data_IF_593019577711
#
_entry.id   IF_593019577711
#
_cell.length_a   1.000
_cell.length_b   1.000
_cell.length_c   1.000
_cell.angle_alpha   90.00
_cell.angle_beta   90.00
_cell.angle_gamma   90.00
#
_symmetry.space_group_name_H-M   'P 1'
#
loop_
_entity.id
_entity.type
_entity.pdbx_description
1 polymer ?
#
# COMPACT_ATOMS: atom_id res chain seq x y z
N UNK A 1 3.87 -66.10 -19.84
CA UNK A 1 2.43 -65.87 -19.23
C UNK A 1 2.37 -65.26 -17.92
N UNK A 2 2.05 -63.45 -18.29
CA UNK A 2 1.72 -62.95 -17.41
C UNK A 2 0.36 -62.48 -16.98
N UNK A 3 -0.22 -62.88 -16.00
CA UNK A 3 -1.03 -62.63 -14.80
C UNK A 3 -1.61 -61.14 -14.52
N UNK A 4 -2.68 -60.70 -14.86
CA UNK A 4 -3.07 -59.28 -14.47
C UNK A 4 -3.97 -59.29 -13.52
N UNK A 5 -3.19 -59.20 -12.20
CA UNK A 5 -4.07 -58.64 -10.87
C UNK A 5 -4.99 -57.88 -11.04
N UNK A 6 -6.24 -58.04 -11.11
CA UNK A 6 -7.79 -57.13 -11.01
C UNK A 6 -7.61 -56.68 -9.52
N UNK A 7 -7.52 -55.50 -9.59
CA UNK A 7 -7.42 -54.15 -8.43
C UNK A 7 -8.67 -54.31 -7.84
N UNK A 8 -9.43 -55.12 -6.93
CA UNK A 8 -10.31 -54.98 -6.58
C UNK A 8 -10.79 -53.26 -6.66
N UNK A 9 -11.62 -52.43 -6.52
CA UNK A 9 -11.94 -51.45 -6.06
C UNK A 9 -12.79 -51.71 -5.24
N UNK A 10 -12.72 -51.87 -4.31
CA UNK A 10 -13.28 -51.83 -2.83
C UNK A 10 -14.02 -50.74 -2.66
N UNK A 11 -15.57 -50.60 -2.87
CA UNK A 11 -16.56 -49.20 -2.31
C UNK A 11 -16.47 -48.94 -0.73
N UNK A 12 -16.30 -47.34 -0.95
CA UNK A 12 -16.13 -47.32 0.31
C UNK A 12 -15.65 -45.36 -0.12
N UNK A 13 -16.29 -44.60 -0.58
CA UNK A 13 -16.08 -43.22 -0.57
C UNK A 13 -17.47 -42.19 -0.85
N UNK A 14 -18.35 -42.26 -1.09
CA UNK A 14 -19.40 -41.77 -1.09
C UNK A 14 -20.00 -41.05 0.03
N UNK A 15 -19.89 -42.05 1.08
CA UNK A 15 -20.60 -41.22 2.44
C UNK A 15 -19.54 -40.00 2.84
N UNK A 16 -18.18 -40.15 2.33
CA UNK A 16 -16.83 -38.98 3.13
C UNK A 16 -17.65 -37.70 2.43
N UNK A 17 -17.84 -37.86 1.16
CA UNK A 17 -18.06 -36.82 0.22
C UNK A 17 -19.26 -35.91 0.61
N UNK A 18 -20.06 -36.20 1.81
CA UNK A 18 -20.83 -35.44 2.25
C UNK A 18 -20.96 -34.44 3.48
N UNK A 19 -19.34 -34.45 3.92
CA UNK A 19 -18.89 -33.42 4.81
C UNK A 19 -18.41 -32.06 4.29
N UNK A 20 -18.43 -31.74 2.92
CA UNK A 20 -17.96 -30.36 1.85
C UNK A 20 -18.78 -29.42 2.24
N UNK A 21 -18.57 -28.23 2.87
CA UNK A 21 -19.37 -27.01 2.92
C UNK A 21 -20.14 -26.97 4.68
N UNK A 22 -20.62 -25.73 4.89
CA UNK A 22 -21.47 -25.24 6.12
C UNK A 22 -22.85 -24.69 5.91
N UNK A 23 -23.47 -24.94 6.74
CA UNK A 23 -25.03 -24.95 6.80
C UNK A 23 -24.70 -23.31 6.76
N UNK A 24 -26.62 -22.72 6.28
CA UNK A 24 -27.06 -21.24 6.67
C UNK A 24 -27.17 -21.71 7.79
N UNK A 25 -26.35 -20.48 8.45
CA UNK A 25 -26.80 -20.09 10.03
C UNK A 25 -28.34 -19.42 10.50
N UNK A 26 -28.90 -19.09 9.15
CA UNK A 26 -30.50 -18.58 8.81
C UNK A 26 -31.48 -19.90 9.27
N UNK A 27 -32.16 -20.06 10.32
CA UNK A 27 -32.84 -21.25 10.79
C UNK A 27 -34.28 -21.00 9.85
N UNK A 28 -34.39 -20.69 8.37
CA UNK A 28 -35.27 -20.84 7.66
C UNK A 28 -34.73 -21.50 6.80
N UNK A 29 -33.28 -21.38 6.52
CA UNK A 29 -32.75 -22.06 5.08
C UNK A 29 -31.99 -23.73 5.23
N UNK A 30 -31.21 -23.42 6.37
CA UNK A 30 -30.84 -24.57 6.32
C UNK A 30 -29.80 -25.39 5.14
N UNK A 31 -29.52 -24.53 3.92
CA UNK A 31 -28.66 -25.07 2.93
C UNK A 31 -27.27 -25.35 3.55
N UNK A 32 -26.75 -26.09 2.38
CA UNK A 32 -25.17 -26.39 2.88
C UNK A 32 -24.66 -25.56 1.78
N UNK A 33 -24.30 -25.22 2.02
CA UNK A 33 -23.24 -24.42 0.67
C UNK A 33 -21.44 -24.93 0.87
N UNK A 34 -20.89 -25.14 -0.40
CA UNK A 34 -19.81 -25.52 -0.79
C UNK A 34 -18.76 -24.64 -0.36
N UNK A 35 -19.36 -23.40 -0.55
CA UNK A 35 -18.29 -22.28 -0.43
C UNK A 35 -18.93 -21.12 1.03
N UNK A 36 -18.17 -21.35 1.99
CA UNK A 36 -18.99 -20.71 3.46
C UNK A 36 -18.86 -19.72 3.33
N UNK A 37 -20.02 -18.86 2.92
CA UNK A 37 -19.72 -17.11 3.34
C UNK A 37 -20.01 -16.68 5.03
N UNK A 38 -18.64 -15.97 5.22
CA UNK A 38 -19.39 -14.93 6.38
C UNK A 38 -19.50 -13.94 5.99
N UNK A 39 -20.58 -13.67 7.18
CA UNK A 39 -20.82 -12.15 7.22
C UNK A 39 -19.94 -11.55 7.80
N UNK A 40 -19.54 -9.63 7.28
CA UNK A 40 -18.62 -9.13 8.09
C UNK A 40 -18.98 -8.27 9.01
N UNK A 41 -20.29 -8.21 9.69
CA UNK A 41 -21.08 -7.64 10.56
C UNK A 41 -21.33 -9.18 12.26
N UNK A 42 -21.89 -10.43 11.35
CA UNK A 42 -22.15 -11.24 12.58
C UNK A 42 -21.26 -12.02 12.74
N UNK A 43 -20.35 -12.38 11.89
CA UNK A 43 -19.23 -13.51 11.93
C UNK A 43 -19.75 -14.93 11.60
N UNK A 44 -21.44 -14.83 10.96
CA UNK A 44 -21.89 -15.99 10.68
C UNK A 44 -21.66 -16.34 9.67
N UNK A 45 -22.21 -17.81 9.01
CA UNK A 45 -21.84 -18.67 7.95
C UNK A 45 -23.10 -18.84 7.38
N UNK A 46 -23.03 -18.23 5.89
CA UNK A 46 -24.40 -18.03 5.06
C UNK A 46 -24.41 -18.84 4.07
N UNK A 47 -25.45 -19.41 3.17
CA UNK A 47 -25.05 -19.78 1.88
C UNK A 47 -25.30 -18.74 0.87
N UNK A 48 -24.91 -18.94 -0.36
CA UNK A 48 -24.86 -17.67 -1.28
C UNK A 48 -26.18 -16.67 -1.73
N UNK A 49 -27.35 -17.25 -0.96
CA UNK A 49 -28.77 -16.75 -1.64
C UNK A 49 -29.20 -15.28 -0.16
N UNK A 50 -28.61 -15.95 1.24
CA UNK A 50 -28.21 -15.46 2.29
C UNK A 50 -26.99 -14.00 3.07
N UNK A 51 -26.26 -14.31 1.82
CA UNK A 51 -24.64 -13.67 2.48
C UNK A 51 -24.79 -12.03 2.88
N UNK A 52 -25.64 -11.39 2.21
CA UNK A 52 -26.12 -10.34 2.84
C UNK A 52 -26.72 -9.92 3.60
N UNK A 53 -26.04 -8.77 4.77
CA UNK A 53 -26.83 -8.81 6.11
C UNK A 53 -28.49 -8.28 6.31
N UNK A 54 -29.58 -7.78 5.04
CA UNK A 54 -30.39 -7.19 4.75
C UNK A 54 -31.25 -9.05 4.47
N UNK A 55 -30.72 -10.27 4.02
CA UNK A 55 -31.33 -11.16 3.87
C UNK A 55 -30.98 -12.22 4.87
N UNK A 56 -30.06 -12.56 5.85
CA UNK A 56 -29.80 -12.57 6.96
C UNK A 56 -30.62 -11.83 8.36
N UNK A 57 -30.82 -10.46 8.25
CA UNK A 57 -31.43 -10.13 9.34
C UNK A 57 -30.35 -9.77 10.37
N UNK A 58 -29.43 -9.26 9.72
CA UNK A 58 -28.20 -9.36 10.71
C UNK A 58 -28.08 -8.32 11.68
N UNK A 59 -27.99 -8.55 13.00
CA UNK A 59 -28.16 -7.93 14.10
C UNK A 59 -27.59 -6.49 14.51
N UNK A 60 -26.27 -6.46 13.71
CA UNK A 60 -24.91 -5.32 13.31
C UNK A 60 -25.29 -4.89 12.47
N UNK A 61 -26.34 -5.17 11.57
CA UNK A 61 -26.67 -4.35 10.32
C UNK A 61 -27.41 -3.07 10.67
N UNK A 62 -26.71 -1.89 10.15
CA UNK A 62 -27.51 -0.20 9.75
C UNK A 62 -27.70 0.18 8.35
N UNK A 63 -28.54 0.00 8.15
CA UNK A 63 -28.97 0.23 6.88
C UNK A 63 -28.19 1.57 6.50
N UNK A 64 -27.99 2.59 7.35
CA UNK A 64 -27.36 3.77 7.26
C UNK A 64 -26.09 4.08 6.75
N UNK A 65 -25.46 2.96 6.74
CA UNK A 65 -23.59 2.85 7.27
C UNK A 65 -23.83 1.94 5.87
N UNK A 66 -24.13 0.75 5.55
CA UNK A 66 -24.30 -0.22 4.70
C UNK A 66 -24.05 0.32 2.94
N UNK A 67 -24.99 1.00 2.55
CA UNK A 67 -24.54 0.88 1.08
C UNK A 67 -23.70 2.48 0.83
N UNK A 68 -22.79 2.25 0.66
CA UNK A 68 -21.26 2.83 0.34
C UNK A 68 -21.24 2.99 -1.02
N UNK A 69 -21.97 3.30 -1.99
CA UNK A 69 -22.15 3.28 -3.49
C UNK A 69 -21.03 4.92 -3.65
N UNK A 70 -20.49 4.94 -4.66
CA UNK A 70 -19.46 5.50 -4.62
C UNK A 70 -19.72 6.25 -5.92
N UNK A 71 -20.66 7.35 -6.00
CA UNK A 71 -20.95 8.15 -6.99
C UNK A 71 -19.91 8.22 -8.33
N UNK A 72 -20.26 8.11 -9.66
CA UNK A 72 -19.84 8.51 -10.86
C UNK A 72 -19.61 9.55 -11.46
N UNK A 73 -18.15 10.39 -11.61
CA UNK A 73 -18.34 11.74 -11.99
C UNK A 73 -18.81 11.39 -13.17
N UNK A 74 -19.80 13.00 -13.41
CA UNK A 74 -20.17 13.42 -14.94
C UNK A 74 -19.42 13.75 -15.90
N UNK A 75 -18.09 13.49 -15.66
CA UNK A 75 -17.09 14.29 -16.42
C UNK A 75 -16.01 13.21 -16.96
N UNK A 76 -15.66 12.59 -16.42
CA UNK A 76 -14.84 11.01 -16.29
C UNK A 76 -15.15 9.85 -15.92
N UNK A 77 -16.73 9.32 -15.53
CA UNK A 77 -16.95 8.25 -15.20
C UNK A 77 -16.24 7.54 -14.21
N UNK A 78 -15.23 8.14 -13.69
CA UNK A 78 -14.30 7.43 -12.83
C UNK A 78 -15.08 7.04 -11.41
N UNK A 79 -15.33 6.23 -10.59
CA UNK A 79 -16.06 6.12 -9.15
C UNK A 79 -15.50 7.03 -8.22
N UNK A 80 -15.80 8.25 -7.65
CA UNK A 80 -15.31 8.60 -6.84
C UNK A 80 -15.39 8.32 -5.44
N UNK A 81 -14.15 8.57 -4.48
CA UNK A 81 -14.31 7.77 -3.31
C UNK A 81 -14.58 8.63 -2.25
N UNK A 82 -15.84 8.72 -1.55
CA UNK A 82 -16.50 9.32 -0.48
C UNK A 82 -15.96 9.09 0.84
N UNK A 83 -15.58 9.96 1.52
CA UNK A 83 -15.11 9.51 3.17
C UNK A 83 -16.16 10.33 3.76
N UNK A 84 -16.70 9.18 5.02
CA UNK A 84 -17.57 9.37 5.76
C UNK A 84 -17.60 10.68 6.39
N UNK A 85 -18.95 10.98 6.73
CA UNK A 85 -19.18 11.95 7.21
C UNK A 85 -18.36 13.85 6.11
N UNK A 86 -18.85 13.69 5.28
CA UNK A 86 -18.51 14.57 4.40
C UNK A 86 -19.52 14.73 2.98
N UNK A 87 -19.83 15.89 2.80
CA UNK A 87 -20.96 15.88 1.58
C UNK A 87 -20.25 15.89 -0.14
N UNK A 88 -21.59 15.09 -0.32
CA UNK A 88 -21.25 14.38 -1.87
C UNK A 88 -20.74 15.40 -3.21
N UNK A 89 -20.91 16.70 -2.90
CA UNK A 89 -21.07 17.48 -3.80
C UNK A 89 -19.65 18.21 -3.41
N UNK A 90 -19.46 18.53 -2.51
CA UNK A 90 -17.97 19.43 -2.45
C UNK A 90 -16.84 17.91 -2.59
N UNK A 91 -16.93 16.66 -2.59
CA UNK A 91 -15.86 16.13 -2.76
C UNK A 91 -16.32 15.57 -4.39
N UNK A 92 -16.73 15.98 -4.82
CA UNK A 92 -17.32 16.09 -6.35
C UNK A 92 -16.41 16.95 -6.99
N UNK A 93 -16.45 17.99 -6.73
CA UNK A 93 -15.99 19.33 -6.56
C UNK A 93 -14.81 19.42 -6.87
N UNK A 94 -14.05 18.80 -5.69
CA UNK A 94 -12.97 18.82 -5.33
C UNK A 94 -11.97 17.53 -6.34
N UNK A 95 -12.45 16.36 -7.03
CA UNK A 95 -12.51 16.03 -7.93
C UNK A 95 -12.58 16.59 -9.30
N UNK A 96 -13.30 17.32 -9.70
CA UNK A 96 -13.24 17.72 -10.97
C UNK A 96 -12.33 18.91 -10.74
N UNK A 97 -12.15 19.77 -9.39
CA UNK A 97 -11.09 20.93 -10.19
C UNK A 97 -9.55 20.67 -9.70
N UNK A 98 -9.17 19.12 -9.13
CA UNK A 98 -8.12 18.91 -8.76
C UNK A 98 -7.76 17.56 -9.34
N UNK A 99 -8.10 16.43 -9.76
CA UNK A 99 -7.90 15.20 -9.80
C UNK A 99 -8.59 14.71 -11.25
N UNK A 100 -9.59 15.46 -12.14
CA UNK A 100 -10.70 15.07 -13.06
C UNK A 100 -9.76 15.11 -14.18
N UNK A 101 -9.66 13.71 -14.87
CA UNK A 101 -8.55 13.72 -16.02
C UNK A 101 -9.59 14.57 -17.13
N UNK A 102 -10.85 14.64 -17.36
CA UNK A 102 -11.63 15.39 -18.05
C UNK A 102 -11.53 16.77 -18.40
N UNK A 103 -11.50 17.01 -17.14
CA UNK A 103 -11.16 18.83 -16.68
C UNK A 103 -9.61 19.37 -17.09
N UNK A 104 -8.57 18.61 -17.62
CA UNK A 104 -6.93 18.91 -18.17
C UNK A 104 -6.23 18.46 -16.48
N UNK A 105 -6.75 17.87 -15.62
CA UNK A 105 -6.17 17.61 -14.73
C UNK A 105 -5.17 16.18 -14.86
N UNK A 106 -4.20 15.75 -15.93
CA UNK A 106 -3.47 14.66 -15.94
C UNK A 106 -2.38 15.10 -14.85
N UNK A 107 -2.79 13.79 -13.99
CA UNK A 107 -1.53 13.21 -12.71
C UNK A 107 -1.07 12.01 -13.84
N UNK A 108 0.26 12.01 -14.06
CA UNK A 108 0.95 10.90 -14.77
C UNK A 108 0.15 9.71 -14.44
N UNK A 109 -0.76 9.25 -15.56
CA UNK A 109 -1.16 7.69 -15.06
C UNK A 109 0.41 7.08 -14.79
N UNK A 110 0.23 5.95 -13.72
CA UNK A 110 1.03 5.19 -13.84
C UNK A 110 1.56 4.42 -14.52
N UNK A 111 3.23 4.82 -14.89
CA UNK A 111 3.60 4.00 -16.09
C UNK A 111 3.39 2.84 -15.93
N UNK A 112 2.60 2.22 -17.45
CA UNK A 112 1.82 0.72 -17.08
C UNK A 112 3.14 -0.19 -17.32
N UNK A 113 3.59 -0.91 -16.64
CA UNK A 113 5.14 -2.02 -17.29
C UNK A 113 4.94 -2.55 -18.22
N UNK A 114 5.31 -2.54 -19.39
CA UNK A 114 5.03 -3.46 -20.44
C UNK A 114 5.85 -4.86 -20.63
N UNK A 115 5.42 -6.02 -21.11
CA UNK A 115 5.99 -7.41 -20.76
C UNK A 115 7.10 -7.39 -22.24
N UNK A 116 8.64 -7.57 -21.93
CA UNK A 116 9.81 -6.85 -22.60
C UNK A 116 9.76 -8.39 -23.35
N UNK A 117 8.62 -9.63 -23.39
CA UNK A 117 8.93 -10.50 -24.61
C UNK A 117 8.55 -10.05 -26.00
N UNK A 118 9.08 -10.51 -26.86
CA UNK A 118 9.34 -10.52 -28.60
C UNK A 118 7.45 -9.68 -28.86
N UNK A 119 7.30 -9.47 -29.40
CA UNK A 119 5.86 -8.85 -30.14
C UNK A 119 4.45 -8.86 -28.73
N UNK A 120 5.24 -8.76 -27.31
CA UNK A 120 4.18 -8.83 -26.50
C UNK A 120 3.62 -7.01 -26.02
N UNK A 121 2.57 -6.67 -26.33
CA UNK A 121 2.12 -5.31 -25.45
C UNK A 121 1.20 -4.90 -24.51
N UNK A 122 1.35 -6.27 -24.09
CA UNK A 122 0.43 -6.53 -22.54
C UNK A 122 0.81 -5.81 -21.22
N UNK A 123 -0.06 -5.14 -20.40
CA UNK A 123 0.78 -4.21 -19.48
C UNK A 123 0.37 -5.35 -18.30
N UNK A 124 1.49 -5.64 -17.55
CA UNK A 124 1.24 -5.83 -16.87
C UNK A 124 1.01 -5.63 -15.00
N UNK A 125 -0.13 -6.27 -15.00
CA UNK A 125 -1.34 -6.28 -14.04
C UNK A 125 -1.01 -6.52 -12.99
N UNK A 126 -0.26 -7.90 -13.16
CA UNK A 126 0.36 -8.67 -12.35
C UNK A 126 1.87 -9.24 -12.87
N UNK A 127 3.21 -8.45 -12.51
CA UNK A 127 4.70 -8.71 -12.65
C UNK A 127 5.14 -10.36 -12.09
N UNK A 128 5.55 -11.02 -13.17
CA UNK A 128 5.91 -12.47 -12.82
C UNK A 128 7.02 -12.60 -12.93
N UNK A 129 8.50 -12.95 -12.00
CA UNK A 129 9.48 -12.57 -12.40
C UNK A 129 9.80 -13.88 -13.05
N UNK A 130 10.59 -13.73 -13.89
CA UNK A 130 11.70 -15.72 -14.82
C UNK A 130 12.49 -15.67 -13.22
N UNK A 131 13.14 -16.60 -13.21
CA UNK A 131 13.95 -17.31 -11.65
C UNK A 131 15.10 -17.35 -12.45
N UNK A 132 15.41 -17.41 -13.85
CA UNK A 132 16.67 -17.44 -14.65
C UNK A 132 17.14 -16.06 -15.45
N UNK A 133 16.25 -15.28 -15.71
CA UNK A 133 16.37 -13.96 -16.20
C UNK A 133 16.13 -12.89 -15.34
N UNK A 134 15.65 -13.04 -14.78
CA UNK A 134 15.37 -12.24 -13.24
C UNK A 134 14.38 -10.85 -14.28
N UNK A 135 14.04 -10.53 -15.18
CA UNK A 135 12.68 -10.34 -15.94
C UNK A 135 11.16 -10.39 -15.77
N UNK A 136 10.66 -9.38 -15.86
CA UNK A 136 9.54 -9.65 -14.89
C UNK A 136 8.65 -9.66 -16.27
N UNK A 137 7.49 -10.43 -16.38
CA UNK A 137 6.63 -10.55 -17.89
C UNK A 137 5.22 -10.92 -16.96
N UNK A 138 4.25 -11.07 -18.63
CA UNK A 138 2.97 -11.26 -18.12
C UNK A 138 3.10 -12.54 -18.02
N UNK A 139 1.44 -13.03 -17.36
CA UNK A 139 1.15 -14.46 -17.46
C UNK A 139 1.51 -15.58 -18.16
N UNK A 140 1.17 -14.55 -19.81
CA UNK A 140 1.42 -16.06 -20.82
C UNK A 140 2.84 -16.06 -21.18
N UNK A 141 4.07 -15.08 -21.00
CA UNK A 141 5.53 -15.27 -20.93
C UNK A 141 6.26 -15.71 -19.49
N UNK A 142 5.94 -16.37 -18.61
CA UNK A 142 6.31 -16.19 -17.48
C UNK A 142 7.39 -17.53 -17.22
N UNK A 143 6.96 -18.54 -18.73
CA UNK A 143 7.86 -19.76 -18.48
C UNK A 143 8.95 -19.21 -19.49
N UNK A 144 9.90 -19.67 -19.60
CA UNK A 144 11.38 -19.73 -20.46
C UNK A 144 11.59 -20.03 -21.53
N UNK A 145 10.78 -20.66 -21.76
CA UNK A 145 10.11 -21.37 -23.53
C UNK A 145 9.38 -20.52 -24.17
N UNK A 146 8.61 -19.43 -23.61
CA UNK A 146 7.91 -18.42 -24.10
C UNK A 146 8.29 -16.65 -24.09
N UNK A 147 9.65 -16.70 -23.53
CA UNK A 147 10.52 -15.18 -23.91
C UNK A 147 12.01 -15.48 -23.95
N UNK A 148 12.55 -14.42 -24.86
CA UNK A 148 14.00 -14.66 -25.53
C UNK A 148 14.75 -14.61 -23.13
N UNK A 149 14.67 -15.69 -22.92
CA UNK A 149 15.13 -16.10 -21.21
C UNK A 149 16.78 -15.82 -21.54
N UNK A 150 17.66 -15.07 -21.03
CA UNK A 150 18.87 -14.75 -21.06
C UNK A 150 19.25 -14.79 -19.58
N UNK A 151 19.99 -15.47 -19.08
CA UNK A 151 20.55 -15.31 -17.39
C UNK A 151 21.74 -14.05 -17.30
N UNK A 152 21.32 -13.77 -16.87
CA UNK A 152 22.07 -12.64 -16.14
C UNK A 152 24.11 -13.30 -15.94
N UNK A 153 24.51 -12.30 -16.66
CA UNK A 153 26.21 -13.46 -16.24
C UNK A 153 26.28 -13.50 -14.69
N UNK A 154 26.89 -14.49 -14.03
CA UNK A 154 26.90 -14.65 -12.82
C UNK A 154 28.69 -13.91 -12.46
N UNK A 155 28.04 -13.32 -11.60
CA UNK A 155 29.71 -12.51 -10.84
C UNK A 155 30.30 -13.37 -10.34
N UNK A 156 31.61 -13.49 -11.21
CA UNK A 156 32.89 -14.60 -10.77
C UNK A 156 33.08 -13.82 -9.46
N UNK A 157 33.41 -14.75 -8.21
CA UNK A 157 33.89 -14.46 -7.38
C UNK A 157 35.57 -14.11 -7.78
N UNK A 158 35.30 -12.58 -8.22
CA UNK A 158 36.63 -11.77 -7.65
C UNK A 158 38.06 -12.27 -6.69
N UNK A 159 39.03 -12.53 -6.89
CA UNK A 159 39.78 -12.73 -6.08
C UNK A 159 39.65 -11.56 -5.37
N UNK A 160 39.57 -11.87 -3.73
CA UNK A 160 40.03 -10.66 -2.87
C UNK A 160 41.29 -10.03 -2.90
N UNK A 161 41.97 -8.92 -3.07
CA UNK A 161 42.95 -8.34 -2.83
C UNK A 161 43.82 -8.69 -0.82
N UNK A 162 44.33 -9.12 -1.02
CA UNK A 162 44.78 -10.27 0.54
C UNK A 162 45.46 -8.79 1.29
N UNK A 163 44.66 -8.59 2.73
CA UNK A 163 44.99 -7.78 3.72
C UNK A 163 46.36 -6.39 3.86
N UNK A 164 46.04 -5.58 3.69
CA UNK A 164 47.07 -4.53 3.70
C UNK A 164 47.55 -4.49 5.50
N UNK A 165 48.69 -4.74 6.26
CA UNK A 165 48.90 -4.36 7.51
C UNK A 165 48.82 -3.23 8.14
N UNK A 166 47.84 -3.04 8.82
CA UNK A 166 47.61 -1.61 10.07
C UNK A 166 48.84 -1.18 10.43
N UNK A 167 50.09 0.21 10.66
CA UNK A 167 51.00 0.65 10.66
C UNK A 167 50.67 1.43 11.66
N UNK A 168 50.85 0.78 13.03
CA UNK A 168 50.99 2.06 14.00
C UNK A 168 51.93 1.39 15.59
N UNK A 169 52.88 1.82 15.41
CA UNK A 169 53.70 0.94 16.40
C UNK A 169 54.31 2.66 17.26
N UNK A 170 54.89 2.47 18.34
CA UNK A 170 55.47 3.60 19.43
C UNK A 170 54.62 4.74 20.29
N UNK A 171 53.93 4.14 21.39
CA UNK A 171 53.70 5.00 22.26
C UNK A 171 54.61 4.43 23.72
N UNK A 172 55.75 4.19 23.67
CA UNK A 172 56.71 3.48 25.42
C UNK A 172 56.59 4.97 26.29
N UNK A 173 55.97 4.87 27.66
CA UNK A 173 56.87 5.13 29.10
C UNK A 173 57.91 6.38 28.78
N UNK A 174 57.09 7.24 29.23
CA UNK A 174 57.90 8.53 30.63
C UNK A 174 59.16 8.24 30.70
N UNK A 175 59.94 8.98 30.81
CA UNK A 175 60.67 9.62 32.27
C UNK A 175 62.06 10.89 32.57
N UNK A 176 61.19 12.33 32.38
CA UNK A 176 62.37 13.22 33.75
C UNK A 176 62.83 13.50 32.78
N UNK A 177 63.33 14.84 32.66
CA UNK A 177 64.14 15.75 33.50
C UNK A 177 63.89 17.10 33.51
N UNK A 178 64.19 18.11 34.79
CA UNK A 178 63.85 18.95 34.83
C UNK A 178 63.86 20.81 33.93
N UNK A 179 63.65 22.09 34.46
CA UNK A 179 63.81 22.94 35.45
C UNK A 179 62.90 24.02 35.14
N UNK A 180 62.55 24.59 35.76
CA UNK A 180 61.55 25.94 36.02
C UNK A 180 60.40 26.28 35.27
N UNK A 181 59.75 26.85 36.04
CA UNK A 181 58.99 27.84 36.33
C UNK A 181 58.08 28.90 35.49
N UNK A 182 56.95 29.09 35.77
CA UNK A 182 55.54 29.91 35.10
C UNK A 182 54.45 29.08 34.98
N UNK A 183 53.89 29.03 35.45
CA UNK A 183 52.16 29.59 34.96
C UNK A 183 51.30 30.24 35.17
N UNK A 184 50.10 30.69 34.73
CA UNK A 184 49.42 30.23 33.42
C UNK A 184 48.84 31.48 32.22
N UNK A 185 48.64 31.03 31.38
CA UNK A 185 47.06 31.79 30.49
C UNK A 185 47.39 31.21 29.47
N UNK A 186 45.58 30.53 28.93
CA UNK A 186 45.32 30.16 27.43
C UNK A 186 45.44 31.36 26.83
N UNK A 187 46.12 31.80 25.44
CA UNK A 187 45.31 32.64 24.70
C UNK A 187 46.55 31.99 23.21
N UNK A 188 45.85 31.54 22.15
CA UNK A 188 46.17 31.65 20.66
C UNK A 188 45.95 30.52 19.39
N UNK A 189 44.53 30.39 19.28
CA UNK A 189 44.16 29.87 18.25
C UNK A 189 44.05 30.64 17.29
N UNK A 190 44.34 31.27 15.90
CA UNK A 190 44.44 32.15 15.48
C UNK A 190 43.16 31.08 14.21
N UNK A 191 42.18 31.78 14.24
CA UNK A 191 40.90 32.16 13.42
C UNK A 191 40.79 32.46 12.48
N UNK A 192 40.75 31.98 11.54
CA UNK A 192 40.66 33.51 10.16
C UNK A 192 38.81 32.68 9.92
N UNK A 193 38.11 33.69 10.73
CA UNK A 193 37.17 34.65 9.97
C UNK A 193 36.75 33.92 8.89
N UNK A 194 35.52 33.71 7.86
CA UNK A 194 34.64 35.11 7.87
C UNK A 194 33.08 34.40 8.41
N UNK A 195 32.64 35.34 9.75
CA UNK A 195 31.24 35.61 9.73
C UNK A 195 30.55 36.89 9.16
N UNK A 196 29.41 36.29 8.41
CA UNK A 196 28.42 37.45 8.23
C UNK A 196 27.15 36.93 8.54
N UNK A 197 26.53 37.17 9.65
CA UNK A 197 25.25 37.38 10.22
C UNK A 197 24.44 38.35 9.45
N UNK A 198 23.28 38.60 9.80
CA UNK A 198 22.08 38.35 10.92
C UNK A 198 20.65 38.67 10.53
N UNK A 199 19.80 38.13 11.69
CA UNK A 199 18.54 37.73 11.89
C UNK A 199 17.84 39.55 11.75
N UNK A 200 16.37 39.30 11.58
CA UNK A 200 15.66 40.56 12.30
C UNK A 200 14.30 39.81 12.93
N UNK A 201 14.30 39.92 13.92
CA UNK A 201 13.23 39.84 15.12
C UNK A 201 11.81 39.79 14.92
N UNK A 202 11.10 38.74 15.59
CA UNK A 202 9.98 38.72 15.85
C UNK A 202 8.61 40.28 15.77
N UNK A 203 7.35 39.49 15.51
CA UNK A 203 6.59 40.75 15.92
C UNK A 203 5.03 39.75 15.88
N UNK A 204 4.57 39.31 16.81
CA UNK A 204 2.97 38.92 16.67
C UNK A 204 2.09 40.23 17.28
N UNK A 205 0.96 40.16 16.33
CA UNK A 205 -0.24 40.62 17.15
C UNK A 205 -1.36 40.05 17.53
N UNK A 206 -1.88 40.37 18.81
CA UNK A 206 -3.08 39.64 19.37
C UNK A 206 -4.81 40.35 18.39
N UNK A 207 -5.73 39.54 19.11
CA UNK A 207 -7.35 40.10 18.18
C UNK A 207 -7.68 40.73 18.78
N UNK A 208 -9.03 41.27 18.32
CA UNK A 208 -9.96 42.37 18.67
C UNK A 208 -11.05 42.20 17.47
N UNK A 209 -12.88 42.55 17.87
CA UNK A 209 -13.25 41.97 18.69
C UNK A 209 -14.77 42.04 17.32
N UNK A 210 -15.35 41.38 17.53
CA UNK A 210 -16.95 40.91 16.83
C UNK A 210 -17.65 42.32 17.16
N UNK A 211 -19.03 42.58 15.95
CA UNK A 211 -20.23 43.10 15.95
C UNK A 211 -21.06 42.84 14.79
N UNK A 212 -22.26 41.78 15.56
CA UNK A 212 -23.39 42.00 14.75
C UNK A 212 -24.19 43.21 15.37
N UNK A 213 -25.10 44.60 14.81
CA UNK A 213 -26.24 43.74 14.18
C UNK A 213 -27.36 43.93 12.53
N UNK A 214 -28.16 43.46 12.27
CA UNK A 214 -29.51 43.66 12.59
C UNK A 214 -30.30 43.06 11.26
N UNK A 215 -31.48 42.28 12.25
CA UNK A 215 -32.85 41.90 11.08
C UNK A 215 -33.39 43.03 10.57
N UNK A 216 -34.24 43.11 9.07
CA UNK A 216 -35.20 43.60 8.64
C UNK A 216 -36.29 42.95 8.11
N UNK A 217 -37.35 42.49 8.67
CA UNK A 217 -38.63 42.04 7.80
C UNK A 217 -39.22 42.47 7.22
N UNK A 218 -39.87 42.23 5.74
CA UNK A 218 -40.74 42.61 5.25
C UNK A 218 -41.81 41.85 4.52
N UNK A 219 -43.17 41.90 4.76
CA UNK A 219 -44.22 40.92 4.02
C UNK A 219 -44.40 41.69 3.00
N UNK A 220 -44.74 40.83 1.90
CA UNK A 220 -45.38 41.77 0.71
C UNK A 220 -46.46 40.82 0.02
N UNK A 221 -47.40 40.55 0.16
CA UNK A 221 -48.65 39.97 -0.25
C UNK A 221 -49.18 40.98 -1.20
N UNK A 222 -49.57 39.94 -2.61
CA UNK A 222 -49.95 40.53 -4.18
C UNK A 222 -50.44 39.50 -4.49
#
# INVERSE_FOLDING_TARGET
MFSPAMATRQGSTDAQMLFVGSACSLPDCHLHDFLPIKCNLCSETFCSDHFKPGEHKCPKYDPATADRIAPSCPLCDTPVSIPPGRNVDQVMDNHIMRECAAAGNRRAARPSNRCPAPRCNKVLHAPIRCENCRKEFCPSHRFPTQHSCSAPPKPSPSPSPASQPTMAKLADKFTNASLAGIRPTQSSASASAAMAAINRAAAKPAPKPNVAPAASSSQGAG
#
